data_IF_273024571561
#
_entry.id   IF_273024571561
#
_cell.length_a   1.000
_cell.length_b   1.000
_cell.length_c   1.000
_cell.angle_alpha   90.00
_cell.angle_beta   90.00
_cell.angle_gamma   90.00
#
_symmetry.space_group_name_H-M   'P 1'
#
loop_
_entity.id
_entity.type
_entity.pdbx_description
1 polymer ?
#
# COMPACT_ATOMS: atom_id res chain seq x y z
N UNK A 1 -12.32 19.16 -5.91
CA UNK A 1 -11.76 17.74 -6.48
C UNK A 1 -11.27 16.73 -5.12
N UNK A 2 -11.58 15.83 -5.17
CA UNK A 2 -11.27 14.87 -3.58
C UNK A 2 -9.75 15.14 -3.03
N UNK A 3 -9.55 14.99 -1.75
CA UNK A 3 -8.34 15.51 -0.78
C UNK A 3 -8.38 14.19 -0.99
N UNK A 4 -6.76 14.05 -1.33
CA UNK A 4 -6.22 12.42 -1.10
C UNK A 4 -5.16 12.65 -0.69
N UNK A 5 -4.81 11.76 0.62
CA UNK A 5 -3.67 11.67 1.84
C UNK A 5 -2.85 10.99 1.66
N UNK A 6 -1.61 10.46 1.07
CA UNK A 6 -0.65 9.74 0.47
C UNK A 6 0.60 9.04 1.50
N UNK A 7 0.06 8.15 2.69
CA UNK A 7 1.24 7.52 3.56
C UNK A 7 2.15 7.07 3.23
N UNK A 8 3.43 7.20 3.70
CA UNK A 8 4.64 7.00 3.40
C UNK A 8 5.06 7.93 2.74
N UNK A 9 4.82 8.88 2.15
CA UNK A 9 5.21 10.04 1.08
C UNK A 9 6.39 10.34 0.99
N UNK A 10 7.51 9.81 1.75
CA UNK A 10 9.21 9.46 1.25
C UNK A 10 9.54 7.87 0.47
N UNK A 11 8.22 7.08 0.46
CA UNK A 11 8.53 5.73 -0.12
C UNK A 11 8.81 6.15 -2.06
N UNK A 12 9.56 5.30 -2.07
CA UNK A 12 9.30 5.15 -3.89
C UNK A 12 8.76 5.65 -4.72
N UNK A 13 7.34 4.91 -4.70
CA UNK A 13 6.21 5.00 -5.46
C UNK A 13 5.53 6.57 -4.79
N UNK A 14 5.39 6.95 -4.04
CA UNK A 14 5.55 8.03 -3.56
C UNK A 14 5.77 8.71 -4.14
N UNK A 15 7.49 9.23 -4.36
CA UNK A 15 8.54 10.10 -5.08
C UNK A 15 8.18 9.93 -6.50
N UNK A 16 7.70 8.90 -7.40
CA UNK A 16 7.59 9.12 -8.80
C UNK A 16 6.21 9.43 -9.02
N UNK A 17 4.74 9.32 -7.85
CA UNK A 17 3.69 10.60 -8.01
C UNK A 17 3.98 11.46 -8.00
N UNK A 18 4.38 12.00 -6.70
CA UNK A 18 4.95 13.21 -6.41
C UNK A 18 5.66 14.17 -7.81
N UNK A 19 6.60 13.04 -8.68
CA UNK A 19 7.04 13.74 -9.78
C UNK A 19 6.29 14.02 -10.90
N UNK A 20 5.17 13.29 -10.80
CA UNK A 20 4.13 13.01 -12.10
C UNK A 20 3.24 14.24 -12.40
N UNK A 21 2.93 14.63 -13.30
CA UNK A 21 2.00 15.78 -13.75
C UNK A 21 0.68 15.25 -13.44
N UNK A 22 0.38 14.67 -12.33
CA UNK A 22 -1.12 14.12 -12.23
C UNK A 22 -1.83 15.80 -11.28
N UNK A 23 -3.08 15.34 -12.12
CA UNK A 23 -4.24 16.47 -11.88
C UNK A 23 -5.03 16.11 -10.23
N UNK A 24 -4.64 15.03 -9.33
CA UNK A 24 -5.24 14.89 -8.25
C UNK A 24 -4.82 15.50 -7.57
N UNK A 25 -5.55 16.08 -6.05
CA UNK A 25 -5.45 17.06 -4.93
C UNK A 25 -4.61 15.96 -3.92
N UNK A 26 -3.33 15.96 -3.97
CA UNK A 26 -2.40 14.79 -3.23
C UNK A 26 -1.74 15.87 -2.24
N UNK A 27 -2.06 14.73 -1.07
CA UNK A 27 -0.86 15.61 0.21
C UNK A 27 -0.30 14.59 0.38
N UNK A 28 0.76 14.23 0.46
CA UNK A 28 2.20 13.61 1.19
C UNK A 28 2.57 13.81 2.32
N UNK A 29 2.61 12.70 2.96
CA UNK A 29 2.71 12.04 4.45
C UNK A 29 3.29 11.63 4.50
N UNK A 30 5.16 11.98 5.45
CA UNK A 30 6.05 11.57 5.71
C UNK A 30 5.60 10.67 7.05
N UNK A 31 6.74 9.55 7.14
CA UNK A 31 6.81 9.16 8.71
C UNK A 31 6.51 10.09 9.70
N UNK A 32 7.21 11.32 9.52
CA UNK A 32 6.90 11.93 10.94
C UNK A 32 5.76 12.83 10.79
N UNK A 33 5.07 13.37 9.42
CA UNK A 33 3.70 13.29 9.39
C UNK A 33 2.74 12.61 10.07
N UNK A 34 2.52 11.49 10.10
CA UNK A 34 1.78 10.40 9.66
C UNK A 34 2.41 9.38 10.23
N UNK A 35 2.98 9.21 11.73
CA UNK A 35 3.57 7.63 12.09
C UNK A 35 2.13 6.70 11.98
N UNK A 36 1.94 5.84 11.35
CA UNK A 36 0.69 4.82 11.31
C UNK A 36 0.75 3.86 12.52
N UNK A 37 1.99 3.97 13.39
CA UNK A 37 1.66 3.16 14.70
C UNK A 37 0.79 4.20 15.89
N UNK A 38 0.86 5.38 15.61
CA UNK A 38 0.16 6.31 16.64
C UNK A 38 -0.88 6.49 15.89
N UNK A 39 -2.24 6.38 16.96
CA UNK A 39 -3.39 6.88 16.59
C UNK A 39 -3.55 8.48 16.31
N UNK A 40 -3.06 9.21 17.29
CA UNK A 40 -2.88 10.48 18.02
C UNK A 40 -2.14 11.15 16.70
N UNK A 41 -0.91 10.51 15.80
CA UNK A 41 -0.36 10.83 14.97
C UNK A 41 -1.24 11.22 13.71
N UNK A 42 -1.96 9.61 13.58
CA UNK A 42 -3.14 9.69 12.36
C UNK A 42 -4.04 10.90 12.58
N UNK A 43 -4.25 10.81 13.25
CA UNK A 43 -6.00 11.92 13.95
C UNK A 43 -5.51 13.08 13.68
N UNK A 44 -4.24 13.66 13.86
CA UNK A 44 -3.63 14.98 14.02
C UNK A 44 -3.80 15.12 11.98
N UNK A 45 -3.14 14.17 11.50
CA UNK A 45 -2.96 14.65 10.40
C UNK A 45 -4.50 14.71 9.95
N UNK A 46 -5.41 14.08 9.83
CA UNK A 46 -6.66 13.89 9.45
C UNK A 46 -7.71 14.94 9.56
N UNK A 47 -7.22 15.48 11.04
CA UNK A 47 -8.12 16.76 11.67
C UNK A 47 -7.35 18.29 10.49
N UNK A 48 -6.17 18.17 10.51
CA UNK A 48 -5.68 18.85 9.64
C UNK A 48 -5.51 19.13 7.84
N UNK A 49 -5.92 17.89 7.81
CA UNK A 49 -6.23 18.09 6.07
C UNK A 49 -7.78 17.30 5.21
N UNK A 50 -8.34 16.88 6.57
CA UNK A 50 -9.36 16.24 5.81
C UNK A 50 -9.74 15.81 4.69
N UNK A 51 -9.04 14.58 4.08
CA UNK A 51 -9.16 13.81 3.05
C UNK A 51 -10.22 13.15 3.21
N UNK A 52 -10.65 13.09 1.32
CA UNK A 52 -11.82 12.31 0.84
C UNK A 52 -11.41 10.66 1.06
N UNK A 53 -10.31 10.50 1.14
CA UNK A 53 -8.98 9.11 0.41
C UNK A 53 -7.76 9.52 0.94
N UNK A 54 -7.54 8.42 1.35
CA UNK A 54 -5.99 7.80 1.95
C UNK A 54 -5.63 6.84 1.24
N UNK A 55 -4.82 6.68 0.24
CA UNK A 55 -3.69 6.67 -0.24
C UNK A 55 -2.86 5.55 0.34
N UNK A 56 -3.04 4.62 0.91
CA UNK A 56 -2.18 3.54 2.11
C UNK A 56 -1.37 3.13 1.38
N UNK A 57 0.19 3.60 1.20
CA UNK A 57 1.30 3.23 0.91
C UNK A 57 2.66 3.26 1.89
N UNK A 58 2.49 3.81 3.26
CA UNK A 58 3.39 3.42 3.40
C UNK A 58 3.10 1.90 4.24
N UNK A 59 4.44 0.97 3.82
CA UNK A 59 4.82 -0.31 4.45
C UNK A 59 5.74 -0.86 4.43
N UNK A 60 6.74 -1.39 5.45
CA UNK A 60 8.01 -2.34 5.42
C UNK A 60 7.53 -3.25 4.22
N UNK A 61 8.70 -2.92 3.26
CA UNK A 61 8.45 -3.86 1.93
C UNK A 61 10.20 -4.24 1.72
N UNK A 62 10.94 -3.39 2.26
CA UNK A 62 12.48 -3.46 1.78
C UNK A 62 13.23 -3.58 2.81
N UNK A 63 14.66 -4.28 3.14
CA UNK A 63 15.19 -5.30 2.37
C UNK A 63 14.36 -6.09 2.83
N UNK A 64 14.17 -7.39 1.77
CA UNK A 64 12.80 -8.62 1.86
C UNK A 64 13.75 -9.79 3.31
N UNK A 65 14.66 -9.52 3.46
CA UNK A 65 15.78 -10.29 5.12
C UNK A 65 15.34 -9.55 6.36
N UNK A 66 14.84 -8.46 5.83
CA UNK A 66 13.98 -7.82 7.29
C UNK A 66 12.82 -8.29 7.90
N UNK A 67 12.02 -8.97 6.59
CA UNK A 67 10.84 -9.50 7.41
C UNK A 67 10.87 -11.15 8.17
N UNK A 68 12.24 -11.83 7.51
CA UNK A 68 12.40 -12.86 8.44
C UNK A 68 13.46 -12.48 9.99
N UNK A 69 14.38 -11.60 10.11
CA UNK A 69 15.29 -11.42 10.64
C UNK A 69 14.51 -10.41 11.73
N UNK A 70 13.43 -10.44 11.88
CA UNK A 70 12.55 -8.94 12.80
C UNK A 70 11.31 -9.25 11.97
N UNK A 71 10.37 -9.98 13.01
CA UNK A 71 9.20 -10.39 12.08
C UNK A 71 8.56 -9.18 13.34
N UNK A 72 9.04 -8.01 14.55
CA UNK A 72 7.94 -7.15 14.91
C UNK A 72 7.90 -6.05 14.40
N UNK A 73 8.89 -6.09 13.72
CA UNK A 73 8.92 -4.61 12.38
C UNK A 73 8.06 -4.90 11.13
N UNK A 74 7.87 -5.90 10.75
CA UNK A 74 6.84 -6.40 9.87
C UNK A 74 5.69 -6.51 10.67
N UNK A 75 5.49 -6.92 11.27
CA UNK A 75 3.91 -6.73 12.25
C UNK A 75 3.70 -5.19 12.25
N UNK A 76 4.54 -4.58 13.45
CA UNK A 76 3.87 -3.35 13.46
C UNK A 76 3.65 -2.06 12.23
N UNK A 77 4.52 -2.03 11.29
CA UNK A 77 3.96 -1.62 10.15
C UNK A 77 3.14 -1.65 8.93
N UNK A 78 3.60 -3.15 8.85
CA UNK A 78 1.96 -4.19 7.54
C UNK A 78 0.80 -4.20 8.43
N UNK A 79 0.90 -4.68 9.53
CA UNK A 79 0.01 -5.06 10.29
C UNK A 79 -0.83 -4.02 11.58
N UNK A 80 -0.36 -3.92 12.47
CA UNK A 80 -0.80 -2.65 13.30
C UNK A 80 -0.83 -1.14 12.62
N UNK A 81 0.00 -0.71 11.93
CA UNK A 81 -0.18 0.20 11.51
C UNK A 81 -0.90 0.76 10.48
N UNK A 82 -1.57 -0.45 9.75
CA UNK A 82 -2.72 -0.25 8.88
C UNK A 82 -3.75 -0.38 9.58
N UNK A 83 -4.30 -1.61 10.79
CA UNK A 83 -5.41 -1.22 11.39
C UNK A 83 -5.74 0.13 11.68
N UNK A 84 -4.77 -0.05 12.81
CA UNK A 84 -4.93 2.10 13.04
C UNK A 84 -5.39 2.55 12.16
N UNK A 85 -4.83 2.46 10.51
CA UNK A 85 -5.00 3.48 9.59
C UNK A 85 -6.95 3.34 9.89
N UNK A 86 -7.70 1.90 9.45
CA UNK A 86 -8.66 1.69 9.22
C UNK A 86 -10.04 1.90 9.73
N UNK A 87 -9.24 1.96 11.31
CA UNK A 87 -9.98 2.18 12.18
C UNK A 87 -10.11 3.72 13.00
N UNK A 88 -9.58 4.76 12.29
CA UNK A 88 -9.63 5.98 11.94
C UNK A 88 -10.66 6.23 10.60
N UNK A 89 -10.20 6.07 9.14
CA UNK A 89 -10.71 5.88 8.32
C UNK A 89 -12.33 5.28 8.68
N UNK A 90 -12.48 4.39 9.27
CA UNK A 90 -14.14 3.83 9.44
C UNK A 90 -14.80 5.06 10.33
N UNK A 91 -13.97 5.71 11.53
CA UNK A 91 -14.67 6.59 12.07
C UNK A 91 -14.74 7.54 11.70
N UNK A 92 -14.02 8.20 10.52
CA UNK A 92 -14.70 9.66 9.85
C UNK A 92 -14.53 9.51 8.24
N UNK A 93 -15.65 8.07 8.26
CA UNK A 93 -15.70 7.88 6.66
C UNK A 93 -14.99 8.16 5.42
N UNK A 94 -13.91 7.81 6.12
CA UNK A 94 -12.75 8.08 4.81
C UNK A 94 -12.45 6.77 4.10
N UNK A 95 -12.56 6.97 2.82
CA UNK A 95 -12.03 5.77 1.44
C UNK A 95 -10.57 5.87 1.83
N UNK A 96 -9.91 4.45 2.54
CA UNK A 96 -8.79 3.74 2.26
C UNK A 96 -8.54 2.57 0.61
N UNK A 97 -7.40 3.37 0.33
CA UNK A 97 -6.99 2.87 -0.70
C UNK A 97 -5.66 2.33 -0.69
N UNK A 98 -5.64 0.48 -0.33
CA UNK A 98 -4.79 -0.12 0.17
C UNK A 98 -3.71 -1.11 -1.02
N UNK A 99 -2.05 -0.68 -0.48
CA UNK A 99 -1.53 -1.28 -1.69
C UNK A 99 -0.98 -2.81 -1.41
N UNK A 100 -1.70 -3.26 -1.06
CA UNK A 100 -1.13 -4.79 -1.14
C UNK A 100 -0.22 -5.41 -2.06
N UNK A 101 0.03 -6.86 -2.14
CA UNK A 101 0.66 -7.56 -2.84
C UNK A 101 0.56 -8.62 -3.58
N UNK A 102 1.14 -9.02 -5.00
CA UNK A 102 0.78 -10.12 -5.20
C UNK A 102 1.34 -11.25 -4.14
N UNK A 103 2.04 -11.51 -3.39
CA UNK A 103 2.66 -12.28 -2.49
C UNK A 103 1.89 -13.17 -1.63
N UNK A 104 0.54 -12.01 -1.85
CA UNK A 104 -0.59 -12.62 -1.03
C UNK A 104 -1.12 -14.44 -1.25
N UNK A 105 -0.60 -14.55 -3.01
CA UNK A 105 -0.48 -15.63 -3.49
C UNK A 105 0.13 -16.79 -3.62
N UNK A 106 0.05 -18.41 -3.75
CA UNK A 106 0.97 -19.30 -3.60
C UNK A 106 2.21 -18.54 -4.53
N UNK A 107 1.89 -18.30 -5.87
CA UNK A 107 3.06 -18.28 -7.14
C UNK A 107 2.85 -19.82 -7.70
N UNK A 108 2.33 -20.28 -7.64
CA UNK A 108 2.06 -21.59 -8.42
C UNK A 108 1.44 -21.69 -9.92
N UNK A 109 0.29 -21.36 -9.57
CA UNK A 109 -0.44 -21.86 -10.66
C UNK A 109 -0.58 -20.59 -12.21
N UNK A 110 -0.06 -19.49 -11.42
CA UNK A 110 -0.05 -18.00 -12.31
C UNK A 110 -1.75 -17.51 -12.38
N UNK A 111 -1.62 -16.48 -13.26
CA UNK A 111 -3.44 -15.54 -13.15
C UNK A 111 -4.28 -15.89 -12.51
N UNK A 112 -3.46 -15.76 -11.09
CA UNK A 112 -4.49 -15.26 -9.98
C UNK A 112 -5.31 -14.19 -10.04
N UNK A 113 -7.31 -14.76 -9.81
CA UNK A 113 -8.06 -13.66 -9.18
C UNK A 113 -7.89 -13.42 -8.05
N UNK A 114 -8.87 -11.91 -7.92
CA UNK A 114 -9.37 -11.58 -6.55
C UNK A 114 -9.53 -12.61 -5.74
N UNK A 115 -11.09 -13.44 -6.26
CA UNK A 115 -11.55 -14.57 -5.39
C UNK A 115 -10.76 -15.73 -4.75
N UNK A 116 -9.46 -16.11 -5.54
CA UNK A 116 -8.56 -17.26 -5.45
C UNK A 116 -8.00 -16.97 -3.97
N UNK A 117 -8.10 -17.80 -3.32
CA UNK A 117 -7.03 -18.84 -2.15
C UNK A 117 -6.17 -17.98 -1.62
N UNK A 118 -5.68 -17.10 -0.67
CA UNK A 118 -4.87 -16.54 -0.78
C UNK A 118 -3.80 -17.38 0.10
N UNK A 119 -2.09 -17.42 -0.26
CA UNK A 119 -1.12 -18.38 0.92
C UNK A 119 -0.07 -18.18 0.48
N UNK A 120 0.24 -16.69 1.44
CA UNK A 120 1.18 -15.98 0.76
C UNK A 120 2.87 -17.06 1.47
N UNK A 121 3.92 -17.05 1.44
CA UNK A 121 4.88 -18.15 0.94
C UNK A 121 6.20 -17.60 1.92
N UNK A 122 6.20 -16.74 1.76
CA UNK A 122 7.20 -15.72 3.71
C UNK A 122 5.98 -14.83 3.77
N UNK A 123 6.71 -14.47 5.33
CA UNK A 123 6.86 -13.19 6.00
C UNK A 123 6.10 -11.82 5.37
N UNK A 124 6.75 -11.56 4.77
CA UNK A 124 6.49 -9.94 4.06
C UNK A 124 4.90 -10.25 3.08
N UNK A 125 5.01 -11.21 2.45
CA UNK A 125 3.31 -11.43 2.24
C UNK A 125 2.59 -11.83 2.99
N UNK A 126 2.84 -12.53 4.18
CA UNK A 126 1.96 -12.69 5.29
C UNK A 126 1.67 -11.37 6.29
N UNK A 127 2.76 -10.73 6.13
CA UNK A 127 2.39 -9.75 7.06
C UNK A 127 1.79 -8.48 6.10
N UNK A 128 1.49 -8.64 4.36
CA UNK A 128 0.66 -7.49 4.11
C UNK A 128 -0.51 -8.28 3.92
N UNK A 129 -0.88 -9.57 3.97
CA UNK A 129 -2.04 -10.21 3.86
C UNK A 129 -2.29 -9.79 5.19
N UNK A 130 -2.25 -9.53 6.61
CA UNK A 130 -2.55 -9.44 7.80
C UNK A 130 -2.97 -8.00 7.44
N UNK A 131 -2.53 -6.74 6.96
CA UNK A 131 -2.62 -5.73 7.15
C UNK A 131 -4.14 -5.97 6.23
N UNK A 132 -3.94 -6.79 4.91
CA UNK A 132 -5.30 -6.38 4.09
C UNK A 132 -6.54 -6.99 4.39
N UNK A 133 -6.49 -7.90 5.44
CA UNK A 133 -7.58 -8.67 6.24
C UNK A 133 -8.25 -7.62 7.47
N UNK A 134 -7.19 -6.28 7.51
CA UNK A 134 -8.28 -5.37 8.38
C UNK A 134 -8.82 -4.41 7.49
N UNK A 135 -7.87 -3.96 6.35
CA UNK A 135 -8.94 -3.01 4.98
C UNK A 135 -10.06 -3.81 4.81
N UNK A 136 -10.22 -5.09 4.22
CA UNK A 136 -11.54 -5.55 3.71
C UNK A 136 -12.74 -5.96 4.83
N UNK A 137 -12.25 -5.59 6.21
CA UNK A 137 -13.51 -5.51 7.28
C UNK A 137 -14.07 -4.31 7.02
N UNK A 138 -13.50 -3.09 6.57
CA UNK A 138 -14.08 -1.80 5.94
C UNK A 138 -14.70 -1.65 4.63
N UNK A 139 -16.20 -1.84 4.38
CA UNK A 139 -16.96 -1.26 2.97
C UNK A 139 -16.32 -0.17 2.33
N UNK A 140 -15.90 0.98 2.93
CA UNK A 140 -15.42 1.87 2.10
C UNK A 140 -14.03 1.88 1.69
N UNK A 141 -13.55 0.78 1.35
CA UNK A 141 -12.20 -0.04 0.99
C UNK A 141 -11.87 -0.01 -0.09
N UNK A 142 -10.48 0.05 -0.50
CA UNK A 142 -10.41 -1.07 -2.00
C UNK A 142 -8.72 -0.95 -1.72
N UNK A 143 -8.54 -2.69 -1.66
CA UNK A 143 -7.50 -3.61 -1.88
C UNK A 143 -7.02 -3.58 -3.39
N UNK A 144 -5.86 -3.17 -3.67
CA UNK A 144 -5.21 -3.25 -4.72
C UNK A 144 -3.62 -4.59 -4.85
N UNK A 145 -3.43 -5.88 -5.00
CA UNK A 145 -2.79 -6.40 -4.95
C UNK A 145 -1.98 -6.29 -6.01
N UNK A 146 -0.42 -5.77 -5.80
CA UNK A 146 0.40 -5.00 -6.91
C UNK A 146 1.74 -5.90 -6.96
N UNK A 147 2.18 -6.13 -7.74
CA UNK A 147 3.20 -6.03 -8.41
C UNK A 147 4.63 -4.83 -8.36
N UNK A 148 5.09 -4.23 -8.30
CA UNK A 148 5.46 -2.79 -8.65
C UNK A 148 7.11 -2.94 -8.85
N UNK A 149 7.28 -2.27 -9.94
CA UNK A 149 9.18 -1.85 -9.98
C UNK A 149 9.28 -0.58 -10.14
N UNK A 150 10.61 -0.68 -10.01
CA UNK A 150 11.61 0.67 -10.92
C UNK A 150 11.37 0.99 -12.01
N UNK A 151 11.67 2.21 -12.79
CA UNK A 151 12.36 2.60 -14.04
C UNK A 151 13.86 3.28 -13.43
N UNK A 152 15.48 2.79 -13.89
CA UNK A 152 15.60 1.75 -14.55
C UNK A 152 15.31 0.28 -13.45
N UNK A 153 15.09 -1.09 -14.13
CA UNK A 153 15.15 -1.89 -13.19
C UNK A 153 16.63 -2.27 -12.37
N UNK A 154 16.18 -1.75 -10.73
CA UNK A 154 17.14 -1.97 -10.18
C UNK A 154 17.94 -3.08 -9.55
N UNK A 155 17.34 -4.12 -9.61
CA UNK A 155 18.18 -5.49 -9.80
C UNK A 155 19.25 -6.43 -10.66
N UNK A 156 20.35 -5.76 -11.18
CA UNK A 156 21.58 -6.47 -11.50
C UNK A 156 20.77 -8.20 -11.80
N UNK A 157 20.35 -8.66 -11.53
CA UNK A 157 20.13 -10.24 -12.17
C UNK A 157 18.25 -10.43 -12.01
N UNK A 158 18.18 -10.98 -13.12
CA UNK A 158 16.76 -11.48 -13.26
C UNK A 158 16.56 -12.85 -13.29
N UNK A 159 15.60 -13.47 -12.53
CA UNK A 159 15.41 -15.00 -12.50
C UNK A 159 14.56 -15.75 -13.86
N UNK A 160 15.17 -16.39 -15.07
CA UNK A 160 14.50 -16.71 -16.29
C UNK A 160 13.31 -17.51 -15.96
N UNK A 161 13.03 -18.24 -14.82
CA UNK A 161 12.06 -18.71 -14.70
C UNK A 161 10.81 -17.99 -13.66
N UNK A 162 11.18 -16.82 -13.58
CA UNK A 162 9.86 -16.13 -12.65
C UNK A 162 9.15 -15.27 -13.61
N UNK A 163 7.63 -15.75 -13.60
CA UNK A 163 6.55 -15.02 -14.00
C UNK A 163 6.06 -14.47 -13.39
N UNK A 164 6.29 -13.21 -13.61
CA UNK A 164 5.04 -12.20 -12.88
C UNK A 164 4.46 -11.23 -13.31
N UNK A 165 3.45 -10.83 -12.78
CA UNK A 165 2.88 -9.69 -13.76
C UNK A 165 3.26 -8.38 -13.11
N UNK A 166 4.46 -7.96 -13.68
CA UNK A 166 5.24 -6.06 -12.97
C UNK A 166 4.58 -5.37 -13.51
N UNK A 167 4.12 -4.47 -13.05
CA UNK A 167 3.62 -2.68 -13.51
C UNK A 167 4.96 -1.77 -13.04
N UNK A 168 4.72 -1.54 -13.75
CA UNK A 168 5.72 0.40 -13.11
C UNK A 168 5.39 1.03 -12.69
N UNK A 169 5.93 1.54 -11.35
CA UNK A 169 5.47 3.05 -11.02
C UNK A 169 4.79 3.70 -11.61
N UNK A 170 4.94 4.32 -12.83
CA UNK A 170 4.55 5.61 -13.65
C UNK A 170 3.27 5.07 -14.71
N UNK A 171 2.86 3.75 -14.27
CA UNK A 171 1.76 3.28 -15.31
C UNK A 171 0.91 3.02 -14.22
N UNK A 172 1.46 2.52 -13.20
CA UNK A 172 0.19 2.72 -11.92
C UNK A 172 -0.31 4.53 -11.59
N UNK A 173 0.32 4.85 -11.64
CA UNK A 173 0.66 6.66 -11.16
C UNK A 173 -0.81 6.86 -12.62
N UNK A 174 -0.69 6.42 -14.23
CA UNK A 174 -1.66 6.90 -14.69
C UNK A 174 -2.88 6.12 -14.72
N UNK A 175 -3.01 5.33 -13.96
CA UNK A 175 -4.50 4.65 -13.84
C UNK A 175 -4.78 4.96 -12.34
N UNK A 176 -3.86 5.98 -11.56
CA UNK A 176 -4.93 6.62 -10.35
C UNK A 176 -5.99 7.58 -10.41
N UNK A 177 -6.20 7.92 -11.57
CA UNK A 177 -7.50 8.99 -11.83
C UNK A 177 -8.87 8.20 -11.89
N UNK A 178 -8.32 6.77 -12.40
CA UNK A 178 -9.71 6.33 -12.96
C UNK A 178 -9.75 5.36 -11.20
N UNK A 179 -8.79 5.25 -10.21
CA UNK A 179 -9.01 3.83 -9.53
C UNK A 179 -9.85 4.85 -8.58
N UNK A 180 -9.64 6.10 -8.26
CA UNK A 180 -9.76 7.11 -7.36
C UNK A 180 -11.09 6.85 -6.58
N UNK A 181 -11.70 7.89 -7.59
CA UNK A 181 -13.57 7.02 -8.26
C UNK A 181 -14.31 6.35 -7.48
N UNK A 182 -13.65 5.39 -8.00
CA UNK A 182 -14.13 3.88 -7.97
C UNK A 182 -14.51 3.69 -6.59
N UNK A 183 -16.44 3.48 -6.20
CA UNK A 183 -16.65 2.79 -5.33
C UNK A 183 -16.72 1.57 -4.67
#
# INVERSE_FOLDING_TARGET
MKKILVTGGDGRFAKVLKNSKSKLNLTFASKKDCNILSVNSILKIIKKIKPNIILHTAALSRPMKIHENDINKSIDSNIVGTANLVKVCNRFNIKIIYFSTGYVYEGKKGNYKETDAVKPFNNYGLSKLGGECSVLMYKNSLVLRLTMTEKPFLHKKAYGNLKSNYMFHEDLVKMLPKISPCN
#
